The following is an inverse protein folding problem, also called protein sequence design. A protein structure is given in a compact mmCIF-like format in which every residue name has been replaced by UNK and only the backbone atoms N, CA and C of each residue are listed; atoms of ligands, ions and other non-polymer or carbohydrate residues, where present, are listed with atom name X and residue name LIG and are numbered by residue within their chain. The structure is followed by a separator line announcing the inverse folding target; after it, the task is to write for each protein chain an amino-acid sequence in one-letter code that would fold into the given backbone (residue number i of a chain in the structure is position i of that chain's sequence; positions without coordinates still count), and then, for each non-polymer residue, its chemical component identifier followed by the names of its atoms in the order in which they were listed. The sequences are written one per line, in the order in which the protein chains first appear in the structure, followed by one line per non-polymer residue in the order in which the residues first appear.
data_IF_609392777323
#
_entry.id   IF_609392777323
#
_cell.length_a   1.000
_cell.length_b   1.000
_cell.length_c   1.000
_cell.angle_alpha   90.00
_cell.angle_beta   90.00
_cell.angle_gamma   90.00
#
_symmetry.space_group_name_H-M   'P 1'
#
loop_
_entity.id
_entity.type
_entity.pdbx_description
1 polymer ?
#
# COMPACT_ATOMS: atom_id res chain seq x y z
N UNK A 1 10.62 10.08 7.98
CA UNK A 1 9.60 10.00 7.54
C UNK A 1 8.65 8.91 7.13
N UNK A 2 7.21 8.82 7.08
CA UNK A 2 6.42 7.95 6.60
C UNK A 2 6.90 8.29 5.39
N UNK A 3 6.48 7.07 4.38
CA UNK A 3 6.82 6.97 2.92
C UNK A 3 5.28 7.44 1.97
N UNK A 4 4.62 7.38 2.61
CA UNK A 4 3.15 7.85 2.01
C UNK A 4 2.35 6.70 1.22
N UNK A 5 2.90 5.51 1.41
CA UNK A 5 2.69 4.38 0.87
C UNK A 5 2.44 3.24 1.98
N UNK A 6 1.34 2.10 2.15
CA UNK A 6 1.63 0.70 2.77
C UNK A 6 0.77 -0.27 1.90
N UNK A 7 0.55 -1.62 2.77
CA UNK A 7 -0.12 -2.76 2.06
C UNK A 7 -0.84 -3.07 3.08
N UNK A 8 -2.01 -4.18 2.53
CA UNK A 8 -2.64 -4.58 3.12
C UNK A 8 -2.92 -5.59 2.43
N UNK A 9 -2.91 -7.01 3.49
CA UNK A 9 -2.93 -8.08 3.27
C UNK A 9 -4.45 -8.53 3.40
N UNK A 10 -4.93 -9.09 2.71
CA UNK A 10 -6.85 -9.12 2.73
C UNK A 10 -6.57 -11.00 2.72
N UNK A 11 -7.43 -11.25 3.18
CA UNK A 11 -7.48 -12.80 3.84
C UNK A 11 -8.10 -13.04 2.50
N UNK A 12 -9.39 -13.02 1.69
CA UNK A 12 -9.58 -13.41 0.53
C UNK A 12 -9.44 -12.44 0.12
N UNK A 13 -9.52 -12.85 -1.78
CA UNK A 13 -9.30 -12.20 -3.26
C UNK A 13 -10.48 -11.14 -3.13
N UNK A 14 -11.82 -11.73 -3.02
CA UNK A 14 -12.86 -10.91 -3.49
C UNK A 14 -12.78 -9.50 -2.34
N UNK A 15 -12.58 -9.37 -1.43
CA UNK A 15 -12.22 -8.27 -0.44
C UNK A 15 -11.41 -7.27 -1.10
N UNK A 16 -10.12 -7.29 -2.18
CA UNK A 16 -9.43 -6.29 -2.76
C UNK A 16 -9.59 -5.80 -3.32
N UNK A 17 -10.74 -7.03 -4.49
CA UNK A 17 -11.72 -5.84 -5.28
C UNK A 17 -12.54 -5.04 -4.99
N UNK A 18 -13.59 -5.48 -3.83
CA UNK A 18 -14.27 -4.34 -2.90
C UNK A 18 -13.78 -3.64 -2.61
N UNK A 19 -12.65 -3.49 -1.85
CA UNK A 19 -12.09 -2.74 -1.19
C UNK A 19 -11.07 -1.54 -2.37
N UNK A 20 -11.01 -1.55 -3.38
CA UNK A 20 -10.47 -0.78 -4.44
C UNK A 20 -11.61 -0.24 -5.45
N UNK A 21 -12.33 -0.91 -5.61
CA UNK A 21 -13.45 -0.24 -6.07
C UNK A 21 -14.21 0.66 -5.18
N UNK A 22 -14.43 0.79 -3.80
CA UNK A 22 -15.15 2.03 -3.13
C UNK A 22 -14.02 2.52 -2.22
N UNK A 23 -12.46 2.29 -2.36
CA UNK A 23 -11.83 3.33 -1.34
C UNK A 23 -10.71 4.01 -2.44
N UNK A 24 -10.56 2.85 -3.61
CA UNK A 24 -9.29 4.19 -4.41
C UNK A 24 -9.66 5.06 -4.93
N UNK A 25 -9.28 6.32 -4.94
CA UNK A 25 -9.22 7.70 -4.82
C UNK A 25 -10.38 8.48 -3.75
N UNK A 26 -10.35 8.23 -2.83
CA UNK A 26 -11.26 8.43 -1.42
C UNK A 26 -9.87 9.16 -0.87
N UNK A 27 -10.22 10.63 -0.17
CA UNK A 27 -9.62 11.17 0.39
C UNK A 27 -9.46 10.70 2.08
N UNK A 28 -8.28 10.77 2.30
CA UNK A 28 -7.78 10.48 3.99
C UNK A 28 -6.94 11.30 4.11
N UNK A 29 -7.28 12.06 4.93
CA UNK A 29 -6.47 12.89 5.77
C UNK A 29 -6.17 13.96 5.25
N UNK A 30 -7.52 14.71 4.47
CA UNK A 30 -6.56 15.57 3.72
C UNK A 30 -6.05 15.17 2.06
N UNK A 31 -5.70 14.18 2.26
CA UNK A 31 -4.56 13.65 0.62
C UNK A 31 -5.86 12.65 0.14
N UNK A 32 -5.95 12.61 -1.34
CA UNK A 32 -6.07 11.68 -2.32
C UNK A 32 -5.61 9.87 -1.96
N UNK A 33 -5.99 9.00 -1.65
CA UNK A 33 -5.20 7.85 -1.89
C UNK A 33 -5.40 7.13 -3.40
N UNK A 34 -4.54 5.91 -3.65
CA UNK A 34 -4.24 5.28 -4.80
C UNK A 34 -4.35 4.07 -4.32
N UNK A 35 -5.33 2.91 -4.78
CA UNK A 35 -5.21 1.31 -4.17
C UNK A 35 -4.67 0.77 -5.26
N UNK A 36 -3.66 -0.07 -5.23
CA UNK A 36 -3.26 -0.58 -6.44
C UNK A 36 -3.13 -2.16 -6.54
N UNK A 37 -2.92 -3.06 -6.84
CA UNK A 37 -2.57 -4.93 -6.87
C UNK A 37 -1.14 -4.82 -6.72
N UNK A 38 -0.91 -5.40 -5.65
CA UNK A 38 0.36 -5.88 -5.68
C UNK A 38 1.02 -6.53 -6.56
N UNK A 39 2.24 -6.26 -7.31
CA UNK A 39 3.35 -7.28 -8.07
C UNK A 39 3.72 -8.50 -7.50
N UNK A 40 4.12 -9.37 -8.04
CA UNK A 40 4.42 -10.54 -7.16
C UNK A 40 5.96 -10.34 -7.18
N UNK A 41 6.65 -9.67 -7.69
CA UNK A 41 8.23 -9.32 -7.07
C UNK A 41 8.39 -8.02 -6.30
N UNK A 42 6.98 -7.80 -5.63
CA UNK A 42 7.26 -6.94 -4.58
C UNK A 42 8.28 -7.08 -3.39
N UNK A 43 8.96 -6.37 -2.50
CA UNK A 43 9.79 -6.42 -1.49
C UNK A 43 8.67 -6.50 -0.37
N UNK A 44 8.61 -7.53 0.76
CA UNK A 44 8.48 -7.32 2.03
C UNK A 44 8.29 -6.32 2.51
N UNK A 45 6.95 -6.02 3.61
CA UNK A 45 7.00 -4.78 4.14
C UNK A 45 8.53 -5.25 5.57
N UNK A 46 9.45 -6.28 5.21
CA UNK A 46 10.29 -6.21 6.16
C UNK A 46 11.13 -5.50 5.34
N UNK A 47 11.88 -5.84 3.67
CA UNK A 47 12.72 -4.92 3.43
C UNK A 47 12.21 -3.78 3.05
N UNK A 48 10.87 -2.95 3.04
CA UNK A 48 11.21 -1.86 2.62
C UNK A 48 10.99 -0.89 3.82
N UNK A 49 11.09 -1.74 5.07
CA UNK A 49 11.36 -1.18 6.34
C UNK A 49 13.11 -0.78 6.19
N UNK A 50 13.66 -1.77 6.13
CA UNK A 50 15.32 -1.99 6.06
C UNK A 50 15.73 -0.59 4.68
N UNK A 51 15.27 -0.36 3.91
CA UNK A 51 15.62 0.57 2.96
C UNK A 51 15.51 1.82 3.07
N UNK A 52 14.78 1.83 4.45
CA UNK A 52 14.66 3.43 4.27
C UNK A 52 15.47 4.53 5.30
N UNK A 53 16.26 3.73 5.49
CA UNK A 53 18.10 4.36 6.43
C UNK A 53 19.56 4.28 5.36
N UNK A 54 19.15 4.50 4.19
CA UNK A 54 20.38 4.33 3.37
C UNK A 54 20.54 5.46 2.66
N UNK A 55 20.69 6.63 3.64
CA UNK A 55 21.24 8.09 2.78
C UNK A 55 22.56 8.60 3.91
N UNK A 56 23.79 7.77 3.42
CA UNK A 56 25.13 8.44 3.59
C UNK A 56 25.27 9.11 2.10
#
# INVERSE_FOLDING_TARGET
EPRGFGFVKFRYPEDVADAKSHLNHTVIGGREIRIVFAEENRKTPQEMRRTGGARL
#
